data_IF_141797563839
#
_entry.id   IF_141797563839
#
_cell.length_a   1.000
_cell.length_b   1.000
_cell.length_c   1.000
_cell.angle_alpha   90.00
_cell.angle_beta   90.00
_cell.angle_gamma   90.00
#
_symmetry.space_group_name_H-M   'P 1'
#
loop_
_entity.id
_entity.type
_entity.pdbx_description
1 polymer ?
#
# COMPACT_ATOMS: atom_id res chain seq x y z
N UNK A 1 -15.19 -11.96 18.53
CA UNK A 1 -16.92 -12.40 18.79
C UNK A 1 -18.15 -11.79 17.67
N UNK A 2 -18.05 -11.24 17.25
CA UNK A 2 -19.03 -10.56 16.54
C UNK A 2 -18.86 -11.75 15.18
N UNK A 3 -17.79 -11.75 14.89
CA UNK A 3 -17.28 -12.92 13.58
C UNK A 3 -18.13 -14.11 13.71
N UNK A 4 -17.60 -15.28 14.88
CA UNK A 4 -17.90 -15.84 15.53
C UNK A 4 -19.49 -16.23 15.48
N UNK A 5 -20.53 -15.10 15.57
CA UNK A 5 -21.80 -15.22 15.89
C UNK A 5 -22.73 -14.82 14.52
N UNK A 6 -21.46 -14.65 13.40
CA UNK A 6 -22.18 -14.93 12.06
C UNK A 6 -22.34 -15.05 11.60
N UNK A 7 -20.74 -15.59 11.67
CA UNK A 7 -20.07 -16.93 10.82
C UNK A 7 -20.24 -18.38 11.14
N UNK A 8 -21.95 -18.81 10.86
CA UNK A 8 -22.53 -20.00 11.52
C UNK A 8 -22.29 -20.75 10.55
N UNK A 9 -21.34 -20.69 9.56
CA UNK A 9 -20.44 -21.57 8.45
C UNK A 9 -19.22 -21.59 8.11
N UNK A 10 -18.39 -22.85 9.03
CA UNK A 10 -16.99 -22.21 8.09
C UNK A 10 -16.60 -22.52 7.17
N UNK A 11 -17.40 -22.82 6.69
CA UNK A 11 -17.35 -22.83 5.05
C UNK A 11 -17.24 -21.64 3.92
N UNK A 12 -17.79 -20.82 4.55
CA UNK A 12 -17.89 -19.43 4.05
C UNK A 12 -16.49 -18.23 4.67
N UNK A 13 -15.65 -18.60 5.59
CA UNK A 13 -14.45 -18.22 5.88
C UNK A 13 -13.39 -18.53 5.03
N UNK A 14 -13.81 -20.06 4.99
CA UNK A 14 -12.42 -20.89 3.93
C UNK A 14 -12.50 -20.77 2.90
N UNK A 15 -13.70 -20.18 2.39
CA UNK A 15 -13.95 -19.78 0.56
C UNK A 15 -13.49 -18.26 0.19
N UNK A 16 -13.59 -17.65 1.38
CA UNK A 16 -12.93 -16.31 1.03
C UNK A 16 -11.58 -15.73 1.46
N UNK A 17 -10.53 -16.81 2.32
CA UNK A 17 -9.19 -17.11 2.17
C UNK A 17 -8.99 -17.65 1.37
N UNK A 18 -9.73 -18.50 0.12
CA UNK A 18 -9.12 -19.00 -0.82
C UNK A 18 -9.37 -18.29 -1.98
N UNK A 19 -10.37 -17.32 -2.29
CA UNK A 19 -10.28 -16.01 -3.13
C UNK A 19 -9.55 -15.21 -2.63
N UNK A 20 -8.78 -14.73 -1.65
CA UNK A 20 -7.75 -14.12 -1.02
C UNK A 20 -6.62 -14.38 -1.53
N UNK A 21 -5.98 -15.43 -1.08
CA UNK A 21 -4.81 -16.02 -1.35
C UNK A 21 -4.76 -16.29 -3.30
N UNK A 22 -5.48 -17.01 -3.75
CA UNK A 22 -5.59 -17.41 -5.32
C UNK A 22 -5.45 -16.25 -5.89
N UNK A 23 -6.21 -15.06 -5.44
CA UNK A 23 -6.22 -13.86 -6.40
C UNK A 23 -4.82 -12.95 -5.91
N UNK A 24 -4.31 -13.36 -4.44
CA UNK A 24 -2.78 -12.93 -4.23
C UNK A 24 -2.01 -13.28 -4.98
N UNK A 25 -1.79 -15.04 -5.40
CA UNK A 25 -1.14 -15.55 -6.42
C UNK A 25 -1.36 -15.31 -7.58
N UNK A 26 -1.95 -15.01 -8.19
CA UNK A 26 -2.43 -14.62 -9.44
C UNK A 26 -1.98 -13.17 -9.64
N UNK A 27 -2.10 -12.04 -8.75
CA UNK A 27 -1.46 -10.89 -8.70
C UNK A 27 0.04 -11.13 -8.76
N UNK A 28 0.97 -11.87 -8.04
CA UNK A 28 1.82 -12.34 -7.97
C UNK A 28 2.46 -12.64 -9.60
N UNK A 29 1.90 -13.60 -9.74
CA UNK A 29 2.33 -14.55 -11.05
C UNK A 29 2.42 -13.39 -11.91
N UNK A 30 1.59 -12.33 -12.55
CA UNK A 30 1.98 -11.19 -13.12
C UNK A 30 2.70 -10.31 -12.75
N UNK A 31 2.88 -9.63 -11.99
CA UNK A 31 3.90 -9.33 -11.59
C UNK A 31 5.52 -9.93 -11.91
N UNK A 32 5.51 -11.26 -11.34
CA UNK A 32 6.66 -12.21 -11.83
C UNK A 32 7.07 -11.87 -13.38
N UNK A 33 5.96 -11.93 -14.34
CA UNK A 33 6.13 -11.59 -15.16
C UNK A 33 6.51 -10.48 -16.04
N UNK A 34 6.28 -9.52 -15.44
CA UNK A 34 6.57 -7.74 -15.69
C UNK A 34 7.73 -7.99 -14.79
N UNK A 35 8.22 -7.95 -13.90
CA UNK A 35 10.02 -8.12 -13.47
C UNK A 35 10.75 -9.31 -14.16
N UNK A 36 10.21 -10.05 -14.86
CA UNK A 36 11.09 -10.93 -16.07
C UNK A 36 11.57 -10.41 -17.25
N UNK A 37 10.03 -9.66 -17.98
CA UNK A 37 10.37 -9.27 -19.32
C UNK A 37 11.00 -8.04 -18.81
N UNK A 38 10.11 -7.16 -18.10
CA UNK A 38 10.88 -5.70 -18.12
C UNK A 38 12.10 -5.14 -16.92
N UNK A 39 12.37 -5.98 -16.05
CA UNK A 39 13.30 -5.64 -15.08
C UNK A 39 14.51 -6.61 -15.85
N UNK A 40 14.52 -7.48 -15.79
CA UNK A 40 15.57 -8.85 -16.15
C UNK A 40 15.80 -8.44 -17.78
N UNK A 41 14.56 -8.07 -18.82
CA UNK A 41 14.90 -8.20 -19.79
C UNK A 41 14.90 -9.74 -20.77
N UNK A 42 14.62 -10.35 -20.38
CA UNK A 42 14.23 -11.79 -21.09
C UNK A 42 13.62 -11.77 -22.09
N UNK A 43 13.86 -13.07 -22.81
CA UNK A 43 13.49 -13.06 -23.98
C UNK A 43 11.45 -13.62 -23.84
N UNK A 44 11.02 -12.91 -24.60
CA UNK A 44 9.26 -13.57 -24.47
C UNK A 44 8.81 -14.75 -24.47
N UNK A 45 9.52 -15.48 -25.29
CA UNK A 45 9.33 -16.79 -24.77
C UNK A 45 9.26 -17.52 -23.75
N UNK A 46 10.89 -16.92 -22.89
CA UNK A 46 11.34 -17.56 -21.86
C UNK A 46 10.15 -17.37 -20.60
N UNK A 47 9.77 -15.68 -20.87
CA UNK A 47 8.71 -15.17 -19.97
C UNK A 47 7.36 -16.04 -19.86
N UNK A 48 6.83 -16.51 -21.20
CA UNK A 48 5.26 -16.99 -21.38
C UNK A 48 6.46 -18.60 -20.61
N UNK A 49 6.93 -19.16 -21.15
CA UNK A 49 7.25 -20.21 -20.78
C UNK A 49 6.97 -20.80 -19.09
N UNK A 50 8.02 -19.62 -18.53
CA UNK A 50 8.17 -19.68 -17.28
C UNK A 50 6.37 -19.08 -16.24
N UNK A 51 5.81 -18.45 -16.67
CA UNK A 51 4.89 -17.49 -16.03
C UNK A 51 3.50 -18.57 -16.41
N UNK A 52 3.57 -18.86 -17.60
CA UNK A 52 2.50 -19.25 -17.95
C UNK A 52 1.59 -20.14 -17.45
N UNK A 53 2.05 -21.20 -17.33
CA UNK A 53 1.63 -22.62 -16.53
C UNK A 53 1.19 -22.09 -15.24
N UNK A 54 1.94 -21.72 -14.61
CA UNK A 54 1.41 -20.68 -13.36
C UNK A 54 0.25 -19.74 -13.55
N UNK A 55 0.29 -18.95 -14.41
CA UNK A 55 -1.25 -18.22 -14.28
C UNK A 55 -2.17 -18.67 -14.98
N UNK A 56 -2.22 -20.12 -15.73
CA UNK A 56 -2.77 -21.23 -16.34
C UNK A 56 -4.12 -21.49 -14.21
N UNK A 57 -3.04 -22.14 -14.31
CA UNK A 57 -3.55 -22.97 -12.51
C UNK A 57 -4.16 -21.59 -11.89
N UNK A 58 -3.63 -20.64 -11.90
CA UNK A 58 -4.03 -19.25 -11.17
C UNK A 58 -5.20 -18.84 -10.93
N UNK A 59 -5.91 -19.04 -12.46
CA UNK A 59 -6.83 -18.66 -13.27
C UNK A 59 -7.93 -19.29 -13.20
N UNK A 60 -7.21 -21.08 -12.89
CA UNK A 60 -8.46 -22.07 -13.01
C UNK A 60 -8.84 -22.00 -11.52
N UNK A 61 -7.94 -21.73 -10.44
CA UNK A 61 -8.72 -21.96 -9.18
C UNK A 61 -9.27 -20.86 -8.41
N UNK A 62 -8.44 -19.36 -9.51
CA UNK A 62 -9.40 -18.15 -8.65
C UNK A 62 -10.88 -18.44 -9.44
N UNK A 63 -10.98 -18.78 -10.52
CA UNK A 63 -12.56 -19.12 -10.86
C UNK A 63 -13.19 -19.89 -10.22
N UNK A 64 -12.97 -21.19 -9.78
CA UNK A 64 -13.27 -22.29 -8.95
C UNK A 64 -13.65 -21.10 -7.88
N UNK A 65 -12.76 -20.65 -7.14
CA UNK A 65 -13.22 -19.99 -5.72
C UNK A 65 -14.36 -18.70 -6.02
N UNK A 66 -14.49 -18.18 -7.21
CA UNK A 66 -15.21 -16.95 -7.45
C UNK A 66 -16.40 -17.33 -7.37
N UNK A 67 -16.94 -18.81 -7.72
CA UNK A 67 -17.88 -19.16 -8.33
C UNK A 67 -18.50 -19.78 -6.81
N UNK A 68 -17.86 -19.97 -5.40
CA UNK A 68 -18.27 -20.00 -3.94
C UNK A 68 -18.50 -18.59 -3.73
N UNK A 69 -18.09 -17.08 -3.97
CA UNK A 69 -18.72 -15.75 -3.58
C UNK A 69 -20.33 -15.66 -3.72
N UNK A 70 -20.23 -16.11 -4.90
CA UNK A 70 -21.64 -16.19 -5.18
C UNK A 70 -22.69 -16.83 -4.41
N UNK A 71 -22.09 -17.69 -3.46
CA UNK A 71 -22.75 -18.71 -2.77
C UNK A 71 -22.20 -18.60 -1.15
N UNK A 72 -21.86 -17.37 -0.58
CA UNK A 72 -21.84 -17.19 0.64
C UNK A 72 -20.28 -16.34 0.94
N UNK A 73 -19.27 -16.14 -0.07
CA UNK A 73 -18.52 -15.66 0.39
C UNK A 73 -17.90 -14.16 -0.03
N UNK A 74 -19.23 -13.67 0.16
CA UNK A 74 -19.35 -12.33 0.22
C UNK A 74 -19.08 -11.24 1.35
N UNK A 75 -19.76 -12.13 2.54
CA UNK A 75 -18.71 -11.30 3.71
C UNK A 75 -17.97 -10.92 4.37
N UNK A 76 -16.76 -11.84 3.79
CA UNK A 76 -15.22 -10.88 4.05
C UNK A 76 -14.87 -10.20 3.09
N UNK A 77 -15.44 -10.17 2.06
CA UNK A 77 -15.39 -9.49 0.81
C UNK A 77 -15.61 -7.73 0.92
N UNK A 78 -16.67 -8.12 1.85
CA UNK A 78 -17.64 -6.95 2.73
C UNK A 78 -16.96 -6.08 3.82
N UNK A 79 -16.21 -6.59 4.33
CA UNK A 79 -15.47 -6.27 5.66
C UNK A 79 -14.03 -5.84 4.80
N UNK A 80 -13.65 -6.38 4.00
CA UNK A 80 -12.40 -6.14 2.98
C UNK A 80 -12.27 -4.70 2.38
N UNK A 81 -13.43 -4.18 1.81
CA UNK A 81 -14.06 -3.20 0.94
C UNK A 81 -14.09 -2.23 2.49
N UNK A 82 -14.82 -1.93 3.43
CA UNK A 82 -14.98 -1.28 4.64
C UNK A 82 -13.41 -1.11 5.33
N UNK A 83 -11.80 -1.67 5.41
CA UNK A 83 -11.06 -1.74 5.84
C UNK A 83 -10.17 -1.20 4.94
N UNK A 84 -10.42 -1.82 3.05
CA UNK A 84 -9.79 -1.07 1.99
C UNK A 84 -10.25 0.57 2.35
N UNK A 85 -11.63 0.98 2.01
CA UNK A 85 -12.25 2.58 2.69
C UNK A 85 -11.61 2.85 3.47
N UNK A 86 -11.44 2.59 4.63
CA UNK A 86 -10.70 3.14 6.13
C UNK A 86 -9.29 3.64 5.43
N UNK A 87 -8.78 2.40 4.95
CA UNK A 87 -7.26 2.73 4.39
C UNK A 87 -6.98 3.75 4.07
N UNK A 88 -7.63 3.84 2.31
CA UNK A 88 -7.46 5.08 1.54
C UNK A 88 -8.05 6.36 1.84
N UNK A 89 -8.88 6.10 3.11
CA UNK A 89 -8.98 7.83 3.49
C UNK A 89 -8.50 8.17 4.19
N UNK A 90 -7.62 7.19 5.20
CA UNK A 90 -6.79 7.36 5.56
C UNK A 90 -5.38 8.21 5.01
N UNK A 91 -4.65 7.30 3.69
CA UNK A 91 -3.46 7.42 2.51
C UNK A 91 -4.12 9.14 2.14
N UNK A 92 -5.48 9.15 1.98
CA UNK A 92 -5.29 10.56 1.18
C UNK A 92 -5.73 11.31 2.08
N UNK A 93 -6.05 11.37 3.39
CA UNK A 93 -6.06 12.85 4.66
C UNK A 93 -4.38 12.58 4.44
N UNK A 94 -3.28 11.73 4.97
CA UNK A 94 -2.13 11.55 4.95
C UNK A 94 -1.60 12.87 3.99
N UNK A 95 -2.08 12.76 2.74
CA UNK A 95 -1.93 13.53 1.51
C UNK A 95 -1.70 14.92 1.49
N UNK A 96 -3.23 15.04 1.77
CA UNK A 96 -3.31 16.02 2.39
C UNK A 96 -2.84 17.39 3.27
N UNK A 97 -2.75 16.39 4.56
CA UNK A 97 -1.97 17.20 5.34
C UNK A 97 -0.90 17.25 5.14
N UNK A 98 0.15 16.49 4.84
CA UNK A 98 1.61 17.04 3.93
C UNK A 98 1.76 18.27 2.83
N UNK A 99 0.46 18.20 2.13
CA UNK A 99 0.25 19.16 1.15
C UNK A 99 -0.22 20.90 1.76
N UNK A 100 -0.89 20.53 3.14
CA UNK A 100 -0.75 21.75 3.79
C UNK A 100 0.21 22.22 4.15
N UNK A 101 1.38 21.01 5.23
CA UNK A 101 2.23 21.43 6.25
C UNK A 101 3.18 21.93 4.79
N UNK A 102 3.34 21.27 3.45
CA UNK A 102 3.96 22.01 2.56
C UNK A 102 3.84 23.54 2.47
N UNK A 103 2.77 23.60 2.26
CA UNK A 103 2.28 25.49 2.28
C UNK A 103 2.29 26.08 2.75
N UNK A 104 2.29 25.74 3.93
CA UNK A 104 2.81 26.58 5.03
C UNK A 104 4.23 26.89 5.74
N UNK A 105 4.89 26.01 4.50
CA UNK A 105 6.90 25.74 5.08
C UNK A 105 7.43 26.58 4.49
N UNK A 106 8.38 27.48 5.47
CA UNK A 106 9.04 28.60 4.89
C UNK A 106 10.17 27.47 4.28
N UNK A 107 10.76 28.18 2.83
CA UNK A 107 12.17 28.07 2.58
C UNK A 107 12.58 27.85 3.64
N UNK A 108 13.76 26.78 3.50
CA UNK A 108 15.19 26.83 4.53
C UNK A 108 16.44 28.08 4.00
N UNK A 109 16.03 28.30 2.94
CA UNK A 109 17.10 29.58 2.35
C UNK A 109 16.79 30.49 2.99
N UNK A 110 15.48 30.75 2.57
CA UNK A 110 14.84 32.57 3.38
C UNK A 110 14.76 32.36 4.69
N UNK A 111 14.77 30.91 5.41
CA UNK A 111 14.94 31.23 7.19
C UNK A 111 16.23 31.14 7.40
N UNK A 112 16.73 30.45 7.10
CA UNK A 112 18.62 30.60 7.30
C UNK A 112 19.21 32.31 6.93
N UNK A 113 18.70 33.02 6.14
CA UNK A 113 19.08 34.28 5.81
C UNK A 113 18.38 34.98 6.68
N UNK A 114 17.61 34.75 7.32
CA UNK A 114 16.68 35.99 8.59
C UNK A 114 17.38 35.74 10.07
N UNK A 115 17.99 34.31 9.83
CA UNK A 115 18.76 33.58 11.12
C UNK A 115 19.56 34.37 11.05
N UNK A 116 20.67 34.43 9.95
CA UNK A 116 22.00 35.30 10.11
C UNK A 116 22.00 36.62 10.00
N UNK A 117 20.67 37.78 9.74
CA UNK A 117 20.41 38.72 9.72
C UNK A 117 19.95 39.23 11.36
N UNK A 118 19.18 38.39 12.09
CA UNK A 118 18.90 38.71 13.63
C UNK A 118 19.11 37.12 14.37
N UNK A 119 20.20 36.53 14.55
CA UNK A 119 21.26 35.51 15.28
C UNK A 119 20.01 35.39 17.17
N UNK A 120 19.33 34.54 16.81
CA UNK A 120 18.57 33.98 18.39
C UNK A 120 19.58 33.38 19.33
N UNK A 121 19.28 33.97 20.35
CA UNK A 121 20.05 33.30 21.99
C UNK A 121 20.40 32.08 21.52
N UNK A 122 21.82 31.53 21.53
CA UNK A 122 22.66 30.29 21.91
C UNK A 122 22.58 29.95 22.27
N UNK A 123 21.70 28.47 22.64
CA UNK A 123 22.68 27.45 24.35
C UNK A 123 23.57 26.72 23.86
N UNK A 124 24.03 26.28 25.26
CA UNK A 124 25.03 25.32 24.71
C UNK A 124 24.56 23.78 24.45
N UNK A 125 24.78 23.39 23.30
CA UNK A 125 23.98 21.66 22.75
C UNK A 125 24.34 21.87 21.10
N UNK A 126 23.82 20.99 20.72
CA UNK A 126 23.75 19.85 19.47
C UNK A 126 22.33 19.94 19.18
N UNK A 127 21.36 20.47 18.70
CA UNK A 127 19.81 19.96 18.05
C UNK A 127 20.10 19.71 16.38
N UNK A 128 19.21 18.12 16.39
CA UNK A 128 19.19 17.52 15.19
C UNK A 128 17.82 17.42 15.10
N UNK A 129 16.88 17.90 14.23
CA UNK A 129 15.83 17.73 13.79
C UNK A 129 15.80 16.55 12.31
N UNK A 130 14.71 15.60 12.53
CA UNK A 130 14.94 15.01 10.92
C UNK A 130 13.69 15.48 10.37
N UNK A 131 14.06 15.79 9.16
CA UNK A 131 13.17 15.98 8.14
C UNK A 131 12.79 15.49 7.19
N UNK A 132 11.63 14.59 6.72
CA UNK A 132 10.94 13.98 5.48
C UNK A 132 11.12 14.51 4.40
N UNK A 133 11.49 16.03 4.20
CA UNK A 133 11.52 16.63 2.99
C UNK A 133 12.66 17.43 2.86
N UNK A 134 13.71 17.30 2.20
CA UNK A 134 14.84 18.07 1.84
C UNK A 134 14.71 19.61 1.77
N UNK A 135 15.26 20.35 2.45
CA UNK A 135 15.23 21.56 1.57
C UNK A 135 13.67 22.92 2.70
N UNK A 136 12.70 22.22 2.64
CA UNK A 136 11.93 22.79 3.94
C UNK A 136 12.83 22.83 5.39
N UNK A 137 12.31 24.32 6.22
CA UNK A 137 12.49 23.96 7.63
C UNK A 137 11.71 23.10 8.44
N UNK A 138 12.28 22.50 9.21
CA UNK A 138 11.55 21.08 9.91
C UNK A 138 10.68 21.84 10.71
N UNK A 139 9.25 21.96 10.90
CA UNK A 139 8.54 22.16 11.53
C UNK A 139 8.13 22.37 12.80
N UNK A 140 9.60 21.44 13.31
CA UNK A 140 9.73 21.52 14.97
C UNK A 140 10.92 22.90 15.53
N UNK A 141 11.50 23.33 14.03
CA UNK A 141 11.91 24.71 14.20
C UNK A 141 10.98 25.88 14.96
#
# INVERSE_FOLDING_TARGET
VLAVVMFRSSSNLAAAYGIAVTLDMLITTVLTFFVIRYGWRYPLALCIGATGFFFVVDLAFFASNLLKLLQGGWFPLMIGSIVFTLMMTWKRGRELLNEKLRADAIDLRDFLTAVFVSPPTRVEGTAVFLTAEPGAVPNAM
#
